data_IF_718898382323
#
_entry.id   IF_718898382323
#
_cell.length_a   1.000
_cell.length_b   1.000
_cell.length_c   1.000
_cell.angle_alpha   90.00
_cell.angle_beta   90.00
_cell.angle_gamma   90.00
#
_symmetry.space_group_name_H-M   'P 1'
#
loop_
_entity.id
_entity.type
_entity.pdbx_description
1 polymer ?
#
# COMPACT_ATOMS: atom_id res chain seq x y z
N UNK A 1 -2.15 0.46 -32.20
CA UNK A 1 -3.12 0.54 -31.73
C UNK A 1 -3.24 1.90 -30.49
N UNK A 2 -4.78 2.89 -30.75
CA UNK A 2 -4.79 4.10 -29.54
C UNK A 2 -5.43 3.14 -28.94
N UNK A 3 -5.31 3.01 -27.15
CA UNK A 3 -5.79 2.15 -26.12
C UNK A 3 -6.39 3.69 -25.38
N UNK A 4 -7.23 3.81 -24.39
CA UNK A 4 -7.77 4.78 -23.84
C UNK A 4 -7.93 3.57 -22.45
N UNK A 5 -7.55 4.05 -21.66
CA UNK A 5 -7.55 3.45 -20.07
C UNK A 5 -8.12 4.72 -19.42
N UNK A 6 -8.91 3.80 -18.57
CA UNK A 6 -9.76 4.91 -17.45
C UNK A 6 -9.34 4.15 -15.88
N UNK A 7 -8.64 5.27 -15.43
CA UNK A 7 -8.78 4.82 -14.28
C UNK A 7 -9.48 5.57 -13.18
N UNK A 8 -10.28 5.04 -12.18
CA UNK A 8 -11.45 5.99 -11.14
C UNK A 8 -11.21 6.43 -9.88
N UNK A 9 -9.72 5.65 -9.51
CA UNK A 9 -9.41 6.52 -8.26
C UNK A 9 -8.21 7.70 -8.59
N UNK A 10 -7.57 8.25 -7.63
CA UNK A 10 -6.94 10.04 -7.44
C UNK A 10 -5.55 9.62 -7.75
N UNK A 11 -4.63 10.08 -9.01
CA UNK A 11 -3.64 9.01 -9.46
C UNK A 11 -2.33 9.53 -8.17
N UNK A 12 -2.85 10.90 -7.49
CA UNK A 12 -2.14 11.67 -6.22
C UNK A 12 -1.78 10.38 -5.07
N UNK A 13 -2.61 9.51 -4.63
CA UNK A 13 -2.74 8.67 -4.20
C UNK A 13 -2.34 6.75 -4.51
N UNK A 14 -1.20 5.92 -3.66
CA UNK A 14 -0.82 4.78 -4.45
C UNK A 14 -1.89 3.89 -3.90
N UNK A 15 -2.03 3.11 -4.84
CA UNK A 15 -2.87 1.83 -4.70
C UNK A 15 -2.76 0.80 -5.70
N UNK A 16 -3.35 -0.31 -5.78
CA UNK A 16 -3.39 -1.67 -6.49
C UNK A 16 -4.06 -1.48 -7.58
N UNK A 17 -5.01 -0.88 -8.34
CA UNK A 17 -5.33 -0.49 -9.54
C UNK A 17 -4.69 0.77 -9.73
N UNK A 18 -3.71 1.99 -9.10
CA UNK A 18 -3.32 2.53 -9.96
C UNK A 18 -1.73 2.25 -10.09
N UNK A 19 -1.57 1.08 -9.44
CA UNK A 19 -0.07 0.53 -9.94
C UNK A 19 -0.89 -0.58 -11.16
N UNK A 20 -1.20 -1.12 -11.04
CA UNK A 20 -2.18 -1.86 -12.18
C UNK A 20 -1.90 -1.37 -13.79
N UNK A 21 -2.70 -0.01 -13.79
CA UNK A 21 -2.79 1.02 -15.05
C UNK A 21 -1.79 1.08 -15.13
N UNK A 22 -0.75 2.16 -14.16
CA UNK A 22 0.33 2.26 -14.31
C UNK A 22 1.53 1.21 -15.48
N UNK A 23 1.47 0.05 -14.98
CA UNK A 23 2.73 -0.90 -15.24
C UNK A 23 1.96 -1.14 -16.74
N UNK A 24 0.29 -1.56 -17.08
CA UNK A 24 -0.07 -1.72 -17.46
C UNK A 24 0.28 -0.82 -19.00
N UNK A 25 -0.04 0.16 -18.82
CA UNK A 25 0.22 1.60 -19.53
C UNK A 25 1.76 1.37 -20.06
N UNK A 26 2.11 1.78 -19.33
CA UNK A 26 4.05 1.55 -19.85
C UNK A 26 4.16 -0.16 -20.45
N UNK A 27 3.69 -1.02 -19.93
CA UNK A 27 4.11 -2.26 -20.83
C UNK A 27 3.59 -2.41 -22.68
N UNK A 28 2.05 -2.01 -22.35
CA UNK A 28 1.39 -1.54 -23.59
C UNK A 28 2.57 -0.57 -24.41
N UNK A 29 2.61 0.63 -24.31
CA UNK A 29 3.81 2.03 -24.50
C UNK A 29 4.96 1.13 -25.22
N UNK A 30 5.99 -0.18 -24.75
CA UNK A 30 6.65 -0.84 -24.72
C UNK A 30 6.36 -1.54 -26.24
N UNK A 31 5.26 -2.11 -25.85
CA UNK A 31 4.94 -2.76 -26.93
C UNK A 31 4.88 -1.94 -28.49
N UNK A 32 4.61 -0.85 -28.44
CA UNK A 32 4.44 0.19 -29.38
C UNK A 32 3.04 0.72 -29.44
N UNK A 33 2.16 0.46 -28.31
CA UNK A 33 1.00 0.95 -28.70
C UNK A 33 1.01 2.66 -27.98
N UNK A 34 -0.02 3.89 -28.72
CA UNK A 34 -0.18 4.95 -28.26
C UNK A 34 -1.46 4.47 -26.95
N UNK A 35 -0.78 4.88 -26.01
CA UNK A 35 -1.73 4.52 -24.53
C UNK A 35 -2.01 6.08 -23.92
N UNK A 36 -3.20 6.29 -23.40
CA UNK A 36 -3.68 7.45 -22.72
C UNK A 36 -4.31 7.03 -21.39
N UNK A 37 -4.19 7.43 -20.27
CA UNK A 37 -4.85 7.13 -19.24
C UNK A 37 -5.66 8.43 -18.75
N UNK A 38 -6.86 8.16 -18.69
CA UNK A 38 -7.79 9.08 -17.50
C UNK A 38 -8.09 9.01 -16.26
N UNK A 39 -7.41 9.85 -15.57
CA UNK A 39 -7.57 9.85 -14.16
C UNK A 39 -7.48 10.80 -13.28
N UNK A 40 -8.50 10.89 -12.01
CA UNK A 40 -8.16 12.22 -11.44
C UNK A 40 -7.32 12.20 -10.88
N UNK A 41 -7.39 13.70 -10.71
CA UNK A 41 -5.50 13.79 -10.16
C UNK A 41 -5.63 15.36 -9.75
N UNK A 42 -4.79 15.74 -8.35
CA UNK A 42 -4.84 17.32 -8.01
C UNK A 42 -4.14 18.39 -8.61
N UNK A 43 -4.32 19.11 -8.81
CA UNK A 43 -3.59 20.20 -9.98
C UNK A 43 -2.06 20.43 -10.18
N UNK A 44 -1.43 19.93 -8.55
CA UNK A 44 0.32 20.15 -8.38
C UNK A 44 0.68 19.01 -8.88
N UNK A 45 -0.08 17.71 -8.87
CA UNK A 45 0.30 16.29 -8.91
C UNK A 45 1.36 16.45 -10.74
N UNK A 46 2.59 15.99 -10.24
CA UNK A 46 3.01 15.84 -11.78
C UNK A 46 2.49 14.24 -12.22
N UNK A 47 2.03 14.35 -13.38
CA UNK A 47 1.49 13.03 -13.89
C UNK A 47 2.77 13.12 -15.42
N UNK A 48 2.62 11.31 -15.25
CA UNK A 48 3.18 10.87 -16.85
C UNK A 48 2.87 11.67 -18.16
N UNK A 49 3.40 11.62 -19.30
CA UNK A 49 2.56 12.35 -20.42
C UNK A 49 1.66 11.76 -20.97
N UNK A 50 1.24 10.33 -21.09
CA UNK A 50 0.09 9.76 -21.20
C UNK A 50 -0.51 9.76 -20.33
N UNK A 51 -0.54 10.65 -19.06
CA UNK A 51 -1.95 10.52 -18.11
C UNK A 51 -2.56 12.41 -18.43
N UNK A 52 -4.00 12.22 -18.34
CA UNK A 52 -4.68 13.20 -18.28
C UNK A 52 -5.43 13.46 -17.13
N UNK A 53 -5.18 14.29 -16.75
CA UNK A 53 -6.26 14.95 -15.18
C UNK A 53 -8.19 15.07 -15.71
N UNK A 54 -8.66 14.23 -14.94
CA UNK A 54 -10.40 14.26 -15.11
C UNK A 54 -10.32 15.24 -14.23
N UNK A 55 -9.80 15.66 -12.72
CA UNK A 55 -9.68 16.92 -12.13
C UNK A 55 -9.70 16.44 -10.74
N UNK A 56 -9.86 17.05 -9.64
CA UNK A 56 -9.60 16.78 -7.80
C UNK A 56 -10.64 15.65 -7.82
N UNK A 57 -9.95 15.08 -7.27
CA UNK A 57 -10.94 13.89 -6.69
C UNK A 57 -11.60 14.07 -5.33
N UNK A 58 -12.87 13.76 -4.32
CA UNK A 58 -13.41 13.87 -3.83
C UNK A 58 -13.37 12.52 -2.37
N UNK A 59 -13.15 12.28 -0.99
CA UNK A 59 -12.76 11.32 -0.78
C UNK A 59 -14.05 10.98 -0.09
N UNK A 60 -13.90 9.10 -0.38
CA UNK A 60 -15.36 8.78 -0.04
C UNK A 60 -15.09 7.49 0.52
N UNK A 61 -15.50 7.39 1.55
CA UNK A 61 -15.01 6.08 2.79
C UNK A 61 -16.10 5.25 1.33
N UNK A 62 -15.45 3.88 1.59
CA UNK A 62 -15.04 2.37 1.26
C UNK A 62 -14.63 1.43 1.70
N UNK A 63 -15.07 0.38 2.51
CA UNK A 63 -15.21 -0.70 2.75
C UNK A 63 -13.82 -0.41 3.87
N UNK A 64 -14.16 0.28 4.87
CA UNK A 64 -13.14 0.64 5.49
C UNK A 64 -11.67 1.62 5.15
N UNK A 65 -11.76 1.80 4.11
CA UNK A 65 -10.48 2.33 3.09
C UNK A 65 -11.17 3.42 2.70
N UNK A 66 -10.52 4.66 2.13
CA UNK A 66 -10.83 6.35 1.83
C UNK A 66 -9.88 5.98 0.36
N UNK A 67 -11.33 5.53 -0.34
CA UNK A 67 -11.30 6.31 -1.51
C UNK A 67 -11.32 8.05 -2.63
N UNK A 68 -10.55 7.97 -3.27
CA UNK A 68 -10.67 9.47 -3.76
C UNK A 68 -10.98 9.17 -4.94
N UNK A 69 -12.64 9.86 -5.42
CA UNK A 69 -13.34 9.60 -6.53
C UNK A 69 -13.80 10.73 -7.43
N UNK A 70 -13.77 10.94 -9.01
CA UNK A 70 -13.93 11.87 -9.12
C UNK A 70 -15.50 11.57 -10.02
N UNK A 71 -16.36 12.49 -10.33
CA UNK A 71 -17.99 12.28 -10.43
C UNK A 71 -18.41 13.73 -10.30
N UNK A 72 -19.20 13.92 -11.40
CA UNK A 72 -20.26 15.14 -11.68
C UNK A 72 -20.11 15.97 -13.15
N UNK A 73 -20.53 16.88 -13.48
CA UNK A 73 -21.22 17.20 -14.69
C UNK A 73 -19.74 17.54 -15.17
N UNK A 74 -18.94 18.55 -14.96
CA UNK A 74 -17.89 18.91 -14.97
C UNK A 74 -16.54 17.67 -15.07
N UNK A 75 -16.71 16.60 -14.74
CA UNK A 75 -16.14 15.19 -15.06
C UNK A 75 -16.41 14.51 -16.15
N UNK A 76 -17.67 14.40 -16.47
CA UNK A 76 -18.49 14.04 -17.74
C UNK A 76 -17.98 14.78 -18.72
N UNK A 77 -18.14 16.25 -18.75
CA UNK A 77 -17.56 17.11 -20.08
C UNK A 77 -15.83 16.70 -20.52
N UNK A 78 -14.99 16.37 -19.57
CA UNK A 78 -13.70 16.05 -19.47
C UNK A 78 -13.28 15.10 -20.04
N UNK A 79 -14.73 13.64 -19.60
CA UNK A 79 -14.34 12.56 -20.80
C UNK A 79 -14.78 12.34 -21.63
N UNK A 80 -16.24 13.18 -21.84
CA UNK A 80 -16.32 13.29 -23.47
C UNK A 80 -15.11 13.72 -24.19
N UNK A 81 -14.54 15.07 -23.55
CA UNK A 81 -13.64 15.86 -24.39
C UNK A 81 -12.45 14.27 -24.87
N UNK A 82 -12.12 13.86 -23.72
CA UNK A 82 -11.05 13.30 -23.64
C UNK A 82 -11.07 11.60 -24.62
N UNK A 83 -12.16 11.62 -24.34
CA UNK A 83 -13.32 10.41 -25.62
C UNK A 83 -13.05 10.90 -27.05
N UNK A 84 -13.35 11.77 -27.33
CA UNK A 84 -13.46 12.78 -28.65
C UNK A 84 -12.29 12.91 -29.28
N UNK A 85 -11.32 13.48 -28.62
CA UNK A 85 -9.99 13.82 -28.34
C UNK A 85 -8.85 12.78 -29.22
N UNK A 86 -9.00 11.71 -28.27
CA UNK A 86 -8.67 10.19 -28.44
C UNK A 86 -8.78 9.55 -29.20
N UNK A 87 -9.92 9.59 -29.73
CA UNK A 87 -9.92 8.39 -31.07
C UNK A 87 -10.16 7.17 -30.96
N UNK A 88 -9.65 6.52 -29.83
CA UNK A 88 -9.11 5.47 -29.69
C UNK A 88 -10.04 4.11 -29.89
N UNK A 89 -9.19 3.13 -30.39
CA UNK A 89 -9.50 1.55 -30.99
C UNK A 89 -10.14 1.11 -30.27
N UNK A 90 -9.53 0.77 -29.33
CA UNK A 90 -10.45 0.11 -27.57
C UNK A 90 -9.93 1.25 -25.95
N UNK A 91 -11.32 1.34 -25.55
CA UNK A 91 -11.13 1.77 -24.48
C UNK A 91 -11.52 0.86 -23.14
N UNK A 92 -10.25 0.74 -22.18
CA UNK A 92 -9.92 -0.13 -21.12
C UNK A 92 -10.52 0.47 -19.75
N UNK A 93 -11.62 0.36 -18.97
CA UNK A 93 -12.28 0.58 -18.03
C UNK A 93 -11.74 0.12 -16.72
N UNK A 94 -11.23 0.46 -15.72
CA UNK A 94 -11.04 -0.08 -14.64
C UNK A 94 -12.23 0.22 -13.46
N UNK A 95 -12.73 -0.88 -12.84
CA UNK A 95 -13.71 -0.77 -11.65
C UNK A 95 -15.14 0.40 -12.47
N UNK A 96 -15.81 -0.02 -13.39
CA UNK A 96 -17.03 0.82 -13.68
C UNK A 96 -18.02 0.66 -12.70
N UNK A 97 -17.84 -0.25 -12.16
CA UNK A 97 -19.28 -0.71 -11.22
C UNK A 97 -19.30 0.69 -9.78
N UNK A 98 -18.58 1.70 -9.88
CA UNK A 98 -18.23 2.58 -8.88
C UNK A 98 -19.14 4.08 -9.38
N UNK A 99 -19.46 5.14 -8.93
CA UNK A 99 -20.27 6.40 -9.50
C UNK A 99 -18.33 7.38 -9.39
N UNK A 100 -17.32 7.07 -10.63
CA UNK A 100 -16.22 7.60 -10.71
C UNK A 100 -16.42 7.66 -12.58
N UNK A 101 -14.88 8.27 -12.85
CA UNK A 101 -14.87 8.85 -13.91
C UNK A 101 -14.87 7.51 -15.01
N UNK A 102 -14.67 5.69 -14.45
CA UNK A 102 -15.35 4.43 -15.22
C UNK A 102 -16.27 4.78 -15.33
N UNK A 103 -17.11 5.12 -15.05
CA UNK A 103 -18.93 4.77 -14.99
C UNK A 103 -18.87 6.22 -15.69
N UNK A 104 -18.46 7.12 -16.00
CA UNK A 104 -18.82 8.11 -16.60
C UNK A 104 -18.24 8.16 -18.25
N UNK A 105 -17.08 7.20 -18.07
CA UNK A 105 -17.03 6.82 -19.60
C UNK A 105 -17.14 5.87 -20.00
N UNK A 106 -18.18 4.90 -19.40
CA UNK A 106 -18.82 3.42 -19.76
C UNK A 106 -19.83 4.18 -20.44
N UNK A 107 -20.77 5.30 -19.88
CA UNK A 107 -21.81 5.95 -20.36
C UNK A 107 -21.62 7.09 -21.77
N UNK A 108 -20.98 7.54 -21.79
CA UNK A 108 -20.31 8.51 -23.16
C UNK A 108 -19.08 8.03 -24.00
N UNK A 109 -18.46 6.67 -23.91
CA UNK A 109 -17.67 5.70 -25.12
C UNK A 109 -18.78 5.29 -25.60
N UNK A 110 -17.88 5.50 -27.07
CA UNK A 110 -19.05 4.70 -28.27
C UNK A 110 -17.48 3.34 -28.83
N UNK A 111 -17.71 2.05 -29.60
CA UNK A 111 -17.22 1.24 -29.77
C UNK A 111 -16.83 0.12 -28.78
N UNK A 112 -15.56 -0.24 -28.59
CA UNK A 112 -14.83 -1.68 -28.41
C UNK A 112 -14.89 -0.75 -26.47
N UNK A 113 -15.57 -1.40 -25.95
CA UNK A 113 -14.88 -1.20 -24.10
C UNK A 113 -15.01 -2.62 -23.73
N UNK A 114 -13.84 -2.34 -23.20
CA UNK A 114 -13.08 -3.38 -22.45
C UNK A 114 -13.21 -3.18 -20.71
N UNK A 115 -13.76 -4.25 -19.88
CA UNK A 115 -13.39 -3.71 -18.43
C UNK A 115 -12.86 -4.42 -17.42
N UNK A 116 -12.14 -4.36 -16.62
CA UNK A 116 -11.36 -4.91 -15.65
C UNK A 116 -12.27 -4.49 -14.18
N UNK A 117 -12.22 -6.15 -13.49
CA UNK A 117 -13.22 -5.82 -12.14
C UNK A 117 -11.97 -6.21 -11.11
N UNK A 118 -11.30 -5.47 -10.33
CA UNK A 118 -10.15 -5.75 -9.24
C UNK A 118 -11.07 -6.15 -7.76
N UNK A 119 -11.86 -5.63 -7.94
CA UNK A 119 -13.03 -5.95 -6.62
C UNK A 119 -13.58 -7.35 -6.63
N UNK A 120 -13.57 -7.72 -5.30
CA UNK A 120 -14.21 -9.45 -4.99
C UNK A 120 -15.38 -9.16 -3.89
N UNK A 121 -16.33 -8.21 -3.56
CA UNK A 121 -17.17 -7.92 -2.21
C UNK A 121 -17.84 -8.94 -2.50
N UNK A 122 -18.66 -9.27 -1.49
CA UNK A 122 -20.03 -9.93 -2.06
C UNK A 122 -20.57 -8.98 -1.24
N UNK A 123 -22.12 -8.86 -1.59
CA UNK A 123 -23.17 -8.24 -1.10
C UNK A 123 -23.25 -6.64 -0.45
N UNK A 124 -22.79 -6.09 -1.43
CA UNK A 124 -23.38 -4.44 -0.46
C UNK A 124 -24.96 -4.38 -1.30
N UNK A 125 -25.91 -4.21 -0.40
CA UNK A 125 -26.74 -3.84 -0.43
C UNK A 125 -27.04 -2.71 -1.78
N UNK A 126 -26.07 -1.48 -0.89
CA UNK A 126 -26.08 -0.37 -2.07
C UNK A 126 -25.87 -0.67 -3.66
N UNK A 127 -24.85 -1.73 -3.42
CA UNK A 127 -24.73 -1.93 -5.29
C UNK A 127 -25.84 -2.79 -5.72
N UNK A 128 -27.12 -3.53 -5.26
CA UNK A 128 -27.59 -4.22 -5.75
C UNK A 128 -28.58 -2.97 -6.51
N UNK A 129 -29.05 -2.28 -4.91
CA UNK A 129 -30.23 -0.65 -5.17
C UNK A 129 -29.63 -0.07 -6.34
N UNK A 130 -28.45 0.25 -7.04
CA UNK A 130 -27.81 1.20 -7.71
C UNK A 130 -27.86 0.53 -8.92
N UNK A 131 -28.10 -0.66 -9.44
CA UNK A 131 -27.40 -1.60 -10.43
C UNK A 131 -28.72 -0.75 -11.71
N UNK A 132 -29.82 -1.24 -11.43
CA UNK A 132 -30.97 -0.52 -12.57
C UNK A 132 -29.85 0.69 -13.05
N UNK A 133 -29.73 1.75 -12.45
CA UNK A 133 -28.99 2.84 -13.00
C UNK A 133 -28.00 2.64 -13.76
N UNK A 134 -26.96 1.59 -13.31
CA UNK A 134 -25.72 1.03 -13.65
C UNK A 134 -25.70 -0.10 -15.29
N UNK A 135 -26.75 -1.02 -14.86
CA UNK A 135 -27.03 -1.57 -16.22
C UNK A 135 -26.90 -0.94 -17.43
N UNK A 136 -27.47 0.42 -18.40
CA UNK A 136 -27.27 0.28 -19.91
C UNK A 136 -26.23 1.11 -19.76
N UNK A 137 -24.43 1.38 -18.63
CA UNK A 137 -23.84 1.53 -18.57
C UNK A 137 -22.62 -0.03 -19.44
N UNK A 138 -23.40 -0.96 -17.92
CA UNK A 138 -22.38 -2.14 -17.81
C UNK A 138 -22.86 -2.63 -19.49
N UNK A 139 -24.07 -2.78 -19.68
CA UNK A 139 -24.24 -3.41 -21.44
C UNK A 139 -24.18 -3.03 -22.48
N UNK A 140 -22.77 -1.65 -22.41
CA UNK A 140 -21.73 -1.50 -23.41
C UNK A 140 -20.97 -2.23 -23.18
N UNK A 141 -20.33 -2.99 -22.43
CA UNK A 141 -18.86 -3.39 -21.85
C UNK A 141 -18.77 -4.67 -23.19
N UNK A 142 -18.06 -4.69 -24.09
CA UNK A 142 -17.76 -5.80 -24.95
C UNK A 142 -17.25 -6.80 -24.45
N UNK A 143 -16.08 -6.67 -23.61
CA UNK A 143 -15.45 -7.73 -23.13
C UNK A 143 -15.07 -7.31 -21.07
N UNK A 144 -15.24 -8.43 -20.81
CA UNK A 144 -14.86 -8.30 -19.33
C UNK A 144 -14.08 -9.11 -18.15
N UNK A 145 -12.88 -8.78 -17.75
CA UNK A 145 -11.70 -8.82 -17.50
C UNK A 145 -11.58 -9.38 -15.78
N UNK A 146 -11.66 -10.49 -15.23
CA UNK A 146 -11.65 -10.68 -13.67
C UNK A 146 -9.95 -10.67 -12.74
N UNK A 147 -10.07 -9.94 -11.92
CA UNK A 147 -8.49 -10.22 -11.90
C UNK A 147 -8.49 -11.68 -11.10
N UNK A 148 -9.14 -11.97 -10.83
CA UNK A 148 -9.01 -13.46 -10.26
C UNK A 148 -10.31 -14.36 -10.10
N UNK A 149 -10.33 -15.42 -9.90
CA UNK A 149 -11.75 -16.26 -9.90
C UNK A 149 -12.83 -15.67 -8.73
N UNK A 150 -12.26 -15.47 -7.59
CA UNK A 150 -13.00 -14.77 -6.39
C UNK A 150 -13.89 -13.46 -7.16
N UNK A 151 -13.08 -12.47 -7.67
CA UNK A 151 -13.29 -11.68 -8.67
C UNK A 151 -14.68 -11.89 -9.75
N UNK A 152 -14.35 -12.93 -10.46
CA UNK A 152 -15.31 -13.06 -11.37
C UNK A 152 -16.74 -14.11 -10.92
N UNK A 153 -16.44 -14.88 -9.65
CA UNK A 153 -17.38 -14.78 -9.30
C UNK A 153 -18.49 -14.24 -8.35
N UNK A 154 -17.96 -12.74 -8.09
CA UNK A 154 -18.16 -11.53 -7.64
C UNK A 154 -19.29 -10.81 -8.65
N UNK A 155 -18.48 -10.77 -9.76
CA UNK A 155 -18.86 -10.15 -10.90
C UNK A 155 -20.07 -11.28 -11.06
N UNK A 156 -20.31 -11.97 -11.79
CA UNK A 156 -21.51 -13.33 -12.08
C UNK A 156 -22.69 -13.01 -11.53
N UNK A 157 -22.04 -13.00 -9.92
CA UNK A 157 -23.34 -13.44 -8.97
C UNK A 157 -24.14 -11.67 -8.56
N UNK A 158 -23.23 -10.99 -9.51
CA UNK A 158 -23.80 -9.54 -8.89
C UNK A 158 -24.60 -8.56 -10.13
N UNK A 159 -23.20 -8.84 -11.37
CA UNK A 159 -23.75 -7.87 -12.42
C UNK A 159 -23.99 -8.88 -13.98
N UNK A 160 -24.02 -9.89 -12.92
CA UNK A 160 -24.28 -10.98 -15.04
C UNK A 160 -23.71 -10.80 -15.82
N UNK A 161 -23.36 -12.23 -16.80
CA UNK A 161 -22.69 -12.31 -17.68
C UNK A 161 -21.44 -13.16 -17.51
N UNK A 162 -20.73 -12.95 -18.40
CA UNK A 162 -19.28 -14.01 -18.61
C UNK A 162 -17.91 -13.23 -18.40
N UNK A 163 -16.75 -13.40 -18.00
CA UNK A 163 -15.91 -12.98 -17.76
C UNK A 163 -14.82 -13.72 -17.83
N UNK A 164 -13.57 -13.24 -18.93
CA UNK A 164 -12.39 -14.00 -18.92
C UNK A 164 -11.07 -13.61 -17.36
N UNK A 165 -10.75 -14.73 -16.64
CA UNK A 165 -9.84 -14.19 -15.99
C UNK A 165 -8.70 -14.03 -15.95
N UNK A 166 -7.80 -13.37 -15.90
CA UNK A 166 -6.80 -12.93 -16.39
C UNK A 166 -5.96 -11.53 -15.03
N UNK A 167 -5.27 -12.49 -14.34
CA UNK A 167 -4.36 -12.21 -13.50
C UNK A 167 -3.37 -10.56 -13.58
N UNK A 168 -3.63 -9.92 -12.20
CA UNK A 168 -2.71 -8.71 -12.63
C UNK A 168 -1.33 -9.00 -12.91
N UNK A 169 -0.62 -8.33 -13.91
CA UNK A 169 0.57 -8.31 -13.92
C UNK A 169 1.75 -7.83 -12.73
N UNK A 170 3.20 -8.56 -12.68
CA UNK A 170 4.06 -8.12 -11.92
C UNK A 170 5.03 -7.53 -12.95
N UNK A 171 5.95 -6.84 -12.51
CA UNK A 171 7.06 -6.75 -13.56
C UNK A 171 8.40 -7.40 -12.70
N UNK A 172 8.20 -8.49 -13.36
CA UNK A 172 9.22 -9.67 -13.19
C UNK A 172 10.89 -9.34 -13.61
N UNK A 173 11.06 -8.04 -14.33
CA UNK A 173 12.26 -8.05 -14.20
C UNK A 173 12.80 -7.13 -13.27
N UNK A 174 12.12 -6.21 -12.57
CA UNK A 174 12.40 -5.78 -11.50
C UNK A 174 12.48 -6.19 -10.20
N UNK A 175 11.74 -7.42 -10.30
CA UNK A 175 12.36 -7.82 -9.20
C UNK A 175 13.42 -9.10 -9.36
N UNK A 176 12.88 -10.01 -10.49
CA UNK A 176 14.20 -10.61 -10.79
C UNK A 176 15.66 -10.16 -10.77
N UNK A 177 15.77 -9.54 -10.55
CA UNK A 177 17.22 -8.25 -10.15
C UNK A 177 17.77 -7.84 -9.38
N UNK A 178 16.48 -7.43 -8.84
CA UNK A 178 16.31 -7.31 -6.83
C UNK A 178 17.45 -8.24 -6.23
N UNK A 179 18.19 -7.48 -5.43
CA UNK A 179 19.76 -7.80 -4.18
C UNK A 179 19.23 -8.34 -3.25
N UNK A 180 18.90 -9.05 -2.39
CA UNK A 180 18.77 -9.29 -1.02
C UNK A 180 19.65 -8.48 0.04
N UNK A 181 19.12 -7.68 0.46
CA UNK A 181 20.00 -6.97 1.84
C UNK A 181 20.42 -7.29 2.75
N UNK A 182 21.97 -7.50 2.97
CA UNK A 182 22.34 -8.56 3.79
C UNK A 182 22.59 -8.24 5.13
N UNK A 183 21.63 -7.32 5.22
CA UNK A 183 21.08 -6.96 7.10
C UNK A 183 19.76 -6.98 7.24
N UNK A 184 19.25 -7.85 6.52
CA UNK A 184 17.74 -8.64 6.49
C UNK A 184 17.62 -9.76 6.32
N UNK A 185 18.87 -10.46 5.94
CA UNK A 185 19.43 -11.68 5.79
C UNK A 185 19.13 -12.59 6.85
N UNK A 186 19.00 -14.33 6.66
CA UNK A 186 18.43 -14.94 8.07
C UNK A 186 17.31 -14.76 8.26
N UNK A 187 16.90 -14.45 9.90
CA UNK A 187 15.76 -15.20 10.31
C UNK A 187 14.73 -14.11 10.77
N UNK A 188 14.59 -13.16 9.50
CA UNK A 188 14.22 -12.07 9.28
C UNK A 188 12.55 -12.41 9.01
N UNK A 189 11.36 -12.08 9.48
CA UNK A 189 10.13 -12.00 9.45
C UNK A 189 9.73 -11.36 8.41
N UNK A 190 9.26 -11.11 7.09
CA UNK A 190 9.07 -10.27 6.39
C UNK A 190 7.12 -9.54 6.77
N UNK A 191 6.95 -8.52 7.19
CA UNK A 191 5.28 -7.82 6.70
C UNK A 191 5.46 -6.68 5.90
N UNK A 192 4.48 -7.13 4.87
CA UNK A 192 4.38 -5.96 3.44
C UNK A 192 2.60 -6.27 3.84
N UNK A 193 2.81 -4.36 3.95
CA UNK A 193 1.31 -3.82 4.06
C UNK A 193 0.79 -2.50 4.84
N UNK A 194 -0.32 -1.55 4.44
CA UNK A 194 -0.51 -0.82 5.55
C UNK A 194 -0.34 -0.90 6.65
N UNK A 195 -0.01 -0.42 7.56
CA UNK A 195 0.20 -0.75 9.00
C UNK A 195 -0.76 -0.38 9.89
N UNK A 196 -1.83 1.04 9.72
CA UNK A 196 -2.93 1.54 10.17
C UNK A 196 -4.16 0.51 9.32
N UNK A 197 -4.21 -0.18 8.70
CA UNK A 197 -4.82 -1.79 8.21
C UNK A 197 -5.29 -3.04 8.70
N UNK A 198 -5.90 -2.68 10.23
CA UNK A 198 -6.08 -4.12 10.90
C UNK A 198 -6.36 -4.67 10.48
N UNK A 199 -7.13 -5.65 8.77
CA UNK A 199 -7.13 -6.43 7.96
C UNK A 199 -6.31 -6.92 7.51
N UNK A 200 -5.14 -6.39 7.39
CA UNK A 200 -3.52 -6.96 7.02
C UNK A 200 -2.84 -7.56 7.79
N UNK A 201 -3.61 -8.05 9.55
CA UNK A 201 -3.26 -8.81 10.25
C UNK A 201 -1.94 -8.47 10.91
N UNK A 202 -1.41 -7.31 11.13
CA UNK A 202 -0.37 -6.59 11.14
C UNK A 202 -0.44 -7.03 13.24
N UNK A 203 -1.53 -6.54 13.95
CA UNK A 203 -1.90 -6.54 15.19
C UNK A 203 -1.60 -8.42 15.52
N UNK A 204 -2.53 -9.37 14.70
CA UNK A 204 -2.12 -10.54 14.65
C UNK A 204 -0.67 -11.13 14.90
N UNK A 205 0.16 -10.73 14.20
CA UNK A 205 1.43 -10.76 14.12
C UNK A 205 1.97 -10.37 15.32
N UNK A 206 1.89 -9.26 15.70
CA UNK A 206 2.64 -8.49 16.97
C UNK A 206 2.17 -9.29 18.13
N UNK A 207 0.59 -9.82 18.32
CA UNK A 207 0.66 -11.07 19.52
C UNK A 207 1.51 -12.46 19.24
N UNK A 208 1.68 -12.78 18.29
CA UNK A 208 2.45 -13.72 18.30
C UNK A 208 3.84 -13.54 18.50
N UNK A 209 4.65 -12.80 18.43
CA UNK A 209 5.88 -12.11 18.05
C UNK A 209 6.60 -12.89 19.63
N UNK A 210 5.82 -12.74 20.64
CA UNK A 210 6.95 -13.15 22.09
C UNK A 210 6.99 -14.55 22.25
N UNK A 211 5.77 -15.07 21.60
CA UNK A 211 5.94 -17.11 21.32
C UNK A 211 7.27 -17.11 20.15
N UNK A 212 7.03 -16.84 19.13
CA UNK A 212 8.24 -16.58 18.17
C UNK A 212 9.61 -16.52 18.33
N UNK A 213 9.72 -15.44 19.54
CA UNK A 213 10.97 -15.12 19.56
C UNK A 213 11.49 -16.05 21.48
N UNK A 214 10.12 -16.31 21.66
CA UNK A 214 10.94 -17.54 22.86
C UNK A 214 11.53 -18.86 22.15
N UNK A 215 10.66 -19.36 20.51
CA UNK A 215 11.41 -20.34 20.45
C UNK A 215 12.60 -20.19 19.30
N UNK A 216 12.99 -19.09 18.82
CA UNK A 216 13.62 -18.41 18.03
C UNK A 216 14.12 -16.84 17.93
N UNK A 217 15.21 -16.80 19.53
CA UNK A 217 15.53 -15.05 19.76
C UNK A 217 16.03 -14.70 18.65
N UNK A 218 16.76 -15.06 18.25
CA UNK A 218 17.38 -13.77 17.23
C UNK A 218 16.71 -13.70 16.24
N UNK A 219 14.88 -14.08 16.06
CA UNK A 219 13.85 -13.87 14.89
C UNK A 219 14.15 -11.65 15.05
N UNK A 220 13.84 -11.58 13.80
CA UNK A 220 13.91 -9.76 13.75
C UNK A 220 12.73 -9.54 12.64
N UNK A 221 11.63 -8.86 12.91
CA UNK A 221 10.47 -8.32 12.18
C UNK A 221 10.66 -7.25 11.46
N UNK A 222 10.68 -7.08 9.96
CA UNK A 222 10.71 -6.22 9.17
C UNK A 222 9.35 -6.15 8.37
N UNK A 223 8.82 -4.50 9.14
CA UNK A 223 7.40 -4.09 8.46
C UNK A 223 7.64 -3.26 7.42
N UNK A 224 7.39 -3.34 6.53
CA UNK A 224 7.09 -2.41 5.20
C UNK A 224 5.53 -1.89 4.61
N UNK A 225 5.53 -0.80 4.74
CA UNK A 225 4.22 -0.27 4.48
C UNK A 225 3.91 0.84 4.94
N UNK A 226 3.07 2.16 4.30
CA UNK A 226 2.74 3.29 4.50
C UNK A 226 1.69 3.04 6.35
N UNK A 227 2.25 4.15 7.07
CA UNK A 227 0.88 3.87 8.23
C UNK A 227 1.29 5.02 9.11
N UNK A 228 0.37 5.36 9.81
CA UNK A 228 0.74 6.71 11.32
C UNK A 228 1.69 6.42 11.98
N UNK A 229 2.64 7.53 12.28
CA UNK A 229 4.12 7.46 13.06
C UNK A 229 3.29 6.87 14.23
N UNK A 230 2.32 7.45 14.90
CA UNK A 230 2.46 7.31 16.40
C UNK A 230 1.66 6.05 16.25
N UNK A 231 1.22 5.13 15.41
CA UNK A 231 0.35 4.04 15.59
C UNK A 231 1.45 2.96 15.20
N UNK A 232 2.47 3.00 14.75
CA UNK A 232 4.03 2.43 14.04
C UNK A 232 4.51 2.51 15.23
N UNK A 233 5.02 3.53 15.71
CA UNK A 233 5.55 3.82 17.70
C UNK A 233 4.67 3.17 18.98
N UNK A 234 3.55 3.26 18.55
CA UNK A 234 2.85 2.32 19.84
C UNK A 234 2.76 0.96 19.77
N UNK A 235 2.77 0.07 18.17
CA UNK A 235 2.90 -1.07 18.00
C UNK A 235 4.75 -1.94 18.17
N UNK A 236 5.46 -0.81 17.85
CA UNK A 236 6.99 -1.21 18.15
C UNK A 236 6.77 -1.48 19.77
N UNK A 237 6.24 -0.84 20.43
CA UNK A 237 6.70 -0.60 21.92
C UNK A 237 5.37 -1.50 22.28
N UNK A 238 4.60 -2.52 21.63
CA UNK A 238 3.55 -3.48 22.34
C UNK A 238 4.27 -4.77 22.50
N UNK A 239 5.75 -4.91 22.34
CA UNK A 239 6.10 -6.03 22.97
C UNK A 239 6.54 -6.18 24.19
N UNK A 240 6.23 -7.39 24.59
CA UNK A 240 6.94 -7.62 26.30
C UNK A 240 8.65 -7.39 26.08
N UNK A 241 9.06 -7.21 24.94
CA UNK A 241 10.65 -7.31 24.75
C UNK A 241 11.25 -6.05 24.26
N UNK A 242 12.28 -5.83 24.74
CA UNK A 242 12.92 -4.33 23.91
C UNK A 242 14.64 -3.99 23.99
N UNK A 243 15.02 -5.54 23.18
CA UNK A 243 16.71 -5.23 23.06
C UNK A 243 17.51 -4.07 22.36
N UNK A 244 16.38 -4.21 20.56
CA UNK A 244 16.91 -3.58 19.90
C UNK A 244 15.73 -3.46 19.15
N UNK A 245 16.05 -1.80 18.45
CA UNK A 245 14.95 -1.56 17.62
C UNK A 245 15.71 -1.15 16.62
N UNK A 246 15.40 -0.65 15.57
CA UNK A 246 15.75 0.01 14.08
C UNK A 246 14.91 0.88 13.15
N UNK A 247 14.97 2.06 13.11
CA UNK A 247 14.31 2.87 12.24
C UNK A 247 14.99 3.69 11.39
N UNK A 248 14.55 3.38 9.57
CA UNK A 248 15.10 3.69 8.41
C UNK A 248 14.17 4.79 7.94
N UNK A 249 14.82 5.58 7.19
CA UNK A 249 13.98 6.85 6.95
C UNK A 249 14.92 7.50 5.36
N UNK A 250 14.84 8.20 4.59
CA UNK A 250 15.20 9.23 4.01
C UNK A 250 15.50 10.85 4.96
N UNK A 251 14.59 10.80 5.35
CA UNK A 251 14.43 12.32 6.15
C UNK A 251 14.98 11.61 7.72
N UNK A 252 16.13 12.68 7.98
CA UNK A 252 17.19 11.75 9.30
C UNK A 252 16.14 12.71 10.24
N UNK A 253 15.66 13.92 10.46
CA UNK A 253 15.38 14.07 11.41
C UNK A 253 13.92 13.71 11.93
N UNK A 254 13.27 13.08 11.26
CA UNK A 254 12.16 11.90 11.15
C UNK A 254 12.51 10.78 11.95
N UNK A 255 13.92 10.26 11.56
CA UNK A 255 14.44 9.42 12.27
C UNK A 255 14.46 9.50 13.32
N UNK A 256 15.21 10.36 13.81
CA UNK A 256 15.47 10.58 15.15
C UNK A 256 14.27 11.00 15.78
N UNK A 257 13.73 11.60 15.80
CA UNK A 257 12.31 11.96 16.63
C UNK A 257 11.42 10.56 16.79
N UNK A 258 11.52 9.43 15.65
CA UNK A 258 10.80 8.62 16.11
C UNK A 258 11.66 7.17 16.84
N UNK A 259 13.06 7.27 17.02
CA UNK A 259 14.15 6.64 17.58
C UNK A 259 13.57 7.07 18.69
N UNK A 260 13.72 8.07 19.56
CA UNK A 260 13.37 8.66 20.65
C UNK A 260 12.10 8.34 21.77
N UNK A 261 11.10 7.78 21.06
CA UNK A 261 9.86 7.87 21.32
C UNK A 261 9.73 6.06 21.59
N UNK A 262 10.72 4.96 21.00
CA UNK A 262 10.96 3.62 20.99
C UNK A 262 11.46 3.62 22.75
N UNK A 263 10.96 2.34 23.18
CA UNK A 263 11.30 1.66 24.35
C UNK A 263 12.15 0.29 24.06
N UNK A 264 13.42 0.42 23.54
CA UNK A 264 14.26 -0.21 23.04
C UNK A 264 15.48 -0.16 24.07
N UNK A 265 16.37 -1.17 24.26
CA UNK A 265 17.86 -1.40 24.66
C UNK A 265 18.84 0.11 23.84
N UNK A 266 18.64 0.09 22.35
CA UNK A 266 19.72 0.42 21.56
C UNK A 266 18.46 0.53 20.37
N UNK A 267 18.69 1.68 19.90
CA UNK A 267 18.07 2.11 18.69
C UNK A 267 18.96 2.54 17.33
N UNK A 268 18.81 1.74 16.60
CA UNK A 268 19.77 1.93 15.30
C UNK A 268 18.99 2.60 14.34
N UNK A 269 19.74 4.09 14.46
CA UNK A 269 19.05 4.97 12.98
C UNK A 269 19.84 4.54 11.38
N UNK A 270 19.06 4.09 10.79
CA UNK A 270 19.60 3.79 8.93
C UNK A 270 20.74 2.52 9.09
N UNK A 271 21.13 1.78 10.26
CA UNK A 271 21.89 0.70 10.74
C UNK A 271 21.43 -0.09 11.37
N UNK A 272 21.94 -1.53 11.51
CA UNK A 272 22.04 -2.28 12.33
C UNK A 272 23.58 -2.66 12.67
N UNK A 273 24.36 -2.11 12.91
CA UNK A 273 25.76 -1.89 13.66
C UNK A 273 25.38 -1.51 14.47
N UNK A 274 26.81 -2.38 15.84
CA UNK A 274 26.37 -1.82 16.88
C UNK A 274 27.80 -0.95 17.17
N UNK A 275 27.42 -0.08 18.43
CA UNK A 275 28.56 0.83 18.66
C UNK A 275 28.63 0.36 19.58
N UNK A 276 30.34 -0.17 20.17
CA UNK A 276 30.84 -0.71 20.60
C UNK A 276 31.91 0.45 22.29
N UNK A 277 31.10 1.62 21.97
CA UNK A 277 31.20 2.74 23.21
C UNK A 277 30.33 3.01 23.45
N UNK A 278 29.21 2.23 23.16
CA UNK A 278 27.58 3.21 23.25
C UNK A 278 27.46 1.56 24.83
N UNK A 279 26.09 2.15 25.24
CA UNK A 279 25.54 1.23 26.49
C UNK A 279 24.66 0.14 25.45
N UNK A 280 25.23 -1.25 25.50
CA UNK A 280 24.27 -2.40 25.13
C UNK A 280 23.48 -2.72 26.55
N UNK A 281 21.91 -3.22 26.40
CA UNK A 281 21.36 -4.19 27.20
C UNK A 281 19.87 -3.77 27.20
N UNK A 282 19.34 -4.13 27.16
CA UNK A 282 17.58 -4.56 26.89
C UNK A 282 16.39 -3.11 28.03
N UNK A 283 15.62 -3.47 27.42
CA UNK A 283 14.21 -2.71 28.18
C UNK A 283 13.61 -4.08 28.61
N UNK A 284 12.30 -3.58 29.30
CA UNK A 284 11.31 -4.80 29.76
C UNK A 284 12.05 -5.98 30.05
N UNK A 285 11.43 -6.84 29.03
CA UNK A 285 11.76 -8.45 29.38
C UNK A 285 13.27 -8.42 28.81
N UNK A 286 13.50 -7.81 27.99
CA UNK A 286 15.08 -8.05 27.98
C UNK A 286 16.11 -7.79 28.32
N UNK A 287 16.02 -7.02 29.63
CA UNK A 287 16.54 -7.27 31.04
C UNK A 287 17.12 -5.72 31.59
N UNK A 288 17.67 -5.65 32.76
CA UNK A 288 17.95 -4.49 33.07
C UNK A 288 19.91 -4.46 33.13
N UNK A 289 19.81 -2.93 33.22
CA UNK A 289 21.53 -2.55 33.05
C UNK A 289 22.17 -2.88 31.48
N UNK A 290 23.59 -1.95 31.50
CA UNK A 290 23.74 -1.43 30.92
C UNK A 290 25.88 -2.16 30.61
N UNK A 291 25.70 -3.39 29.70
CA UNK A 291 26.98 -3.34 28.81
C UNK A 291 27.71 -2.87 27.91
N UNK A 292 28.97 -3.23 27.59
CA UNK A 292 29.66 -1.76 27.01
C UNK A 292 29.68 -1.04 26.85
N UNK A 293 30.87 -0.73 26.21
CA UNK A 293 31.42 1.60 26.67
C UNK A 293 31.99 1.09 28.31
N UNK A 294 31.83 2.48 28.99
CA UNK A 294 31.81 2.76 30.31
C UNK A 294 31.15 2.18 31.42
N UNK A 295 30.10 1.82 30.57
CA UNK A 295 28.68 1.08 31.34
C UNK A 295 29.49 0.04 31.97
N UNK A 296 29.64 -0.77 31.15
CA UNK A 296 30.53 -2.05 31.49
C UNK A 296 31.26 -2.04 32.94
N UNK A 297 31.97 -0.74 32.81
CA UNK A 297 32.28 -0.69 34.22
C UNK A 297 32.10 -0.74 35.47
N UNK A 298 30.74 0.01 35.58
CA UNK A 298 29.36 0.22 36.25
C UNK A 298 28.60 -1.51 36.51
N UNK A 299 28.60 -2.04 35.44
CA UNK A 299 28.04 -3.26 35.41
C UNK A 299 28.67 -4.30 35.93
N UNK A 300 30.17 -4.80 35.80
CA UNK A 300 31.09 -5.07 36.54
C UNK A 300 32.14 -4.76 37.49
N UNK A 301 31.62 -3.79 38.74
CA UNK A 301 31.98 -3.33 39.72
C UNK A 301 30.85 -3.35 40.71
N UNK A 302 31.81 -3.74 42.44
CA UNK A 302 30.47 -3.35 43.18
C UNK A 302 30.98 -1.82 43.56
N UNK A 303 29.83 -1.17 44.10
CA UNK A 303 29.81 0.02 44.61
C UNK A 303 29.58 -0.05 46.64
N UNK A 304 30.36 0.28 46.93
CA UNK A 304 30.39 0.59 48.63
C UNK A 304 30.66 1.45 49.03
N UNK A 305 29.31 2.20 50.12
CA UNK A 305 29.48 3.57 50.39
C UNK A 305 29.93 3.22 52.34
N UNK A 306 30.57 3.86 52.80
CA UNK A 306 30.84 4.26 54.14
C UNK A 306 30.54 5.54 54.64
N UNK A 307 29.35 5.16 55.40
CA UNK A 307 28.47 6.17 55.92
C UNK A 307 29.53 6.24 57.88
N UNK A 308 29.68 7.97 57.95
CA UNK A 308 30.49 8.01 59.14
C UNK A 308 29.05 9.51 60.11
N UNK A 309 28.87 9.05 61.09
CA UNK A 309 27.80 9.90 61.02
C UNK A 309 28.68 10.69 62.36
N UNK A 310 29.63 10.77 62.83
CA UNK A 310 30.28 11.85 63.77
C UNK A 310 30.81 10.35 64.72
#
# INVERSE_FOLDING_TARGET
MRIGIVCPYSWDVPGGVQFHVRDLAEHLIRLGHEVSVLAPADDETPLPPYVVSAGRAVPVRYNGSVARLNFGFLSAARVRRWLHDGAFDVIHIHEPGTPSVGLLACWAAQGPIVATFHTSNPRSRVMIAAYPILQPALEKISARIAVSEYARRTLVEHLGGDAVVIPNGVDVDFFARAEPRPEWQGRTIGFIGRIDEPRKGLPVLMRALPRILAEVPDARLLVAGRGDEEEAVALANDTDYGLLDYVWSGDVARAFRVAGRLRAGGVGVNTVGRNMEAPFGGFKRSGVGRDVGSYALHAYSETQAVVWPG
#
